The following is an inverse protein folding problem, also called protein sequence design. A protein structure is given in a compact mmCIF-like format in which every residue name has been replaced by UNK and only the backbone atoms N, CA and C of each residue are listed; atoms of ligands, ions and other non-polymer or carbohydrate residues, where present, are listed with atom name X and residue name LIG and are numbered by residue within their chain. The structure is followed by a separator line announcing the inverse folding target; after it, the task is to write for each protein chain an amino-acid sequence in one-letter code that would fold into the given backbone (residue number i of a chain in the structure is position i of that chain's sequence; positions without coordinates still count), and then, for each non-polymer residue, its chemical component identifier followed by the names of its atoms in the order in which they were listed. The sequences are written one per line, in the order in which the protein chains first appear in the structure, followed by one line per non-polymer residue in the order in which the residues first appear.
data_IF_538246130681
#
_entry.id   IF_538246130681
#
_cell.length_a   1.000
_cell.length_b   1.000
_cell.length_c   1.000
_cell.angle_alpha   90.00
_cell.angle_beta   90.00
_cell.angle_gamma   90.00
#
_symmetry.space_group_name_H-M   'P 1'
#
loop_
_entity.id
_entity.type
_entity.pdbx_description
1 polymer ?
#
# COMPACT_ATOMS: atom_id res chain seq x y z
N UNK A 1 19.39 -3.07 25.45
CA UNK A 1 20.35 -2.64 24.31
C UNK A 1 20.74 -3.95 23.58
N UNK A 2 19.84 -4.41 22.46
CA UNK A 2 20.34 -6.16 22.05
C UNK A 2 21.67 -5.81 21.43
N UNK A 3 22.44 -6.57 21.05
CA UNK A 3 23.96 -6.93 20.52
C UNK A 3 23.37 -6.93 19.04
N UNK A 4 23.36 -5.77 18.16
CA UNK A 4 22.51 -6.70 16.75
C UNK A 4 23.68 -7.34 16.20
N UNK A 5 25.28 -8.04 16.95
CA UNK A 5 26.84 -7.95 15.64
C UNK A 5 26.29 -9.47 15.04
N UNK A 6 25.24 -10.26 15.31
CA UNK A 6 25.58 -11.55 14.88
C UNK A 6 23.96 -12.05 14.90
N UNK A 7 23.03 -11.39 14.27
CA UNK A 7 21.87 -11.75 13.91
C UNK A 7 21.62 -12.41 12.33
N UNK A 8 20.87 -13.57 12.20
CA UNK A 8 20.76 -14.12 10.79
C UNK A 8 20.02 -12.84 10.21
N UNK A 9 19.64 -13.45 8.48
CA UNK A 9 18.68 -12.57 7.93
C UNK A 9 17.60 -13.00 8.62
N UNK A 10 17.41 -14.41 8.80
CA UNK A 10 15.82 -15.07 9.01
C UNK A 10 15.72 -14.59 10.37
N UNK A 11 16.63 -14.24 11.21
CA UNK A 11 16.07 -13.78 12.55
C UNK A 11 16.09 -11.96 12.59
N UNK A 12 16.43 -11.81 11.89
CA UNK A 12 16.72 -9.82 11.37
C UNK A 12 14.84 -10.05 10.58
N UNK A 13 14.42 -10.99 9.47
CA UNK A 13 13.07 -10.63 9.04
C UNK A 13 11.76 -11.28 10.39
N UNK A 14 12.14 -12.24 10.98
CA UNK A 14 10.93 -12.79 11.44
C UNK A 14 10.92 -10.98 13.16
N UNK A 15 12.25 -10.69 13.60
CA UNK A 15 11.72 -9.80 13.88
C UNK A 15 11.48 -8.66 13.88
N UNK A 16 12.13 -7.91 12.83
CA UNK A 16 11.32 -6.63 11.85
C UNK A 16 9.78 -6.97 11.68
N UNK A 17 9.43 -8.03 11.22
CA UNK A 17 8.21 -8.69 10.61
C UNK A 17 7.43 -8.43 11.77
N UNK A 18 7.61 -9.11 13.32
CA UNK A 18 6.85 -8.63 14.30
C UNK A 18 6.98 -6.92 14.47
N UNK A 19 7.87 -6.30 14.85
CA UNK A 19 7.59 -5.29 14.80
C UNK A 19 6.48 -4.12 13.96
N UNK A 20 6.47 -4.22 12.99
CA UNK A 20 5.64 -3.56 11.73
C UNK A 20 4.37 -4.32 11.92
N UNK A 21 3.86 -5.67 12.70
CA UNK A 21 2.74 -5.97 13.38
C UNK A 21 2.45 -5.57 14.59
N UNK A 22 3.10 -4.74 14.95
CA UNK A 22 2.88 -4.56 16.81
C UNK A 22 2.69 -2.63 16.04
N UNK A 23 2.95 -2.16 14.68
CA UNK A 23 3.14 -0.72 14.88
C UNK A 23 4.07 -0.05 14.79
N UNK A 24 5.64 -0.48 15.76
CA UNK A 24 6.36 -0.58 16.43
C UNK A 24 7.86 0.04 14.23
N UNK A 25 7.50 0.80 13.86
CA UNK A 25 8.27 1.01 12.50
C UNK A 25 9.01 1.41 12.61
N UNK A 26 9.98 1.99 13.54
CA UNK A 26 11.03 2.45 13.86
C UNK A 26 12.22 1.08 14.10
N UNK A 27 11.72 0.22 15.22
CA UNK A 27 12.45 -0.77 15.54
C UNK A 27 12.13 -1.84 14.01
N UNK A 28 10.90 -2.25 13.48
CA UNK A 28 10.98 -2.65 11.90
C UNK A 28 12.06 -2.24 10.89
N UNK A 29 12.26 -1.04 10.90
CA UNK A 29 13.13 -0.27 9.64
C UNK A 29 14.66 -0.80 10.17
N UNK A 30 14.71 -0.54 11.59
CA UNK A 30 16.11 -0.79 12.18
C UNK A 30 16.55 -1.99 11.82
N UNK A 31 15.99 -3.60 13.00
CA UNK A 31 15.97 -4.80 12.61
C UNK A 31 16.49 -4.96 10.78
N UNK A 32 15.61 -4.51 10.21
CA UNK A 32 15.37 -4.72 8.09
C UNK A 32 16.63 -4.46 7.93
N UNK A 33 17.26 -2.92 8.08
CA UNK A 33 19.01 -2.81 7.70
C UNK A 33 19.77 -3.44 8.72
N UNK A 34 20.17 -3.96 10.05
CA UNK A 34 21.06 -4.57 10.74
C UNK A 34 21.94 -4.98 9.93
N UNK A 35 21.29 -6.21 9.28
CA UNK A 35 22.34 -7.08 8.72
C UNK A 35 22.99 -6.49 7.01
N UNK A 36 22.28 -5.40 6.73
CA UNK A 36 22.98 -4.28 5.28
C UNK A 36 24.20 -3.91 5.63
N UNK A 37 25.00 -4.26 7.01
CA UNK A 37 25.97 -3.04 7.17
C UNK A 37 27.14 -4.40 7.02
N UNK A 38 26.49 -5.99 6.98
CA UNK A 38 27.43 -6.82 7.44
C UNK A 38 27.33 -7.56 4.99
N UNK A 39 26.59 -6.91 4.46
CA UNK A 39 26.54 -6.65 2.51
C UNK A 39 25.73 -7.65 2.06
N UNK A 40 24.91 -7.68 2.86
CA UNK A 40 23.31 -8.90 2.88
C UNK A 40 22.45 -7.76 2.24
N UNK A 41 21.84 -8.49 1.03
CA UNK A 41 21.26 -7.67 0.17
C UNK A 41 20.00 -8.64 0.14
N UNK A 42 18.48 -8.49 1.14
CA UNK A 42 17.30 -9.70 1.01
C UNK A 42 16.48 -8.79 0.73
N UNK A 43 15.31 -9.07 -0.65
CA UNK A 43 14.49 -8.67 -0.95
C UNK A 43 13.45 -8.37 0.59
N UNK A 44 12.97 -9.40 1.14
CA UNK A 44 12.27 -9.44 2.31
C UNK A 44 12.61 -8.15 2.81
N UNK A 45 13.88 -7.68 3.38
CA UNK A 45 14.08 -7.08 4.07
C UNK A 45 14.20 -5.41 3.68
N UNK A 46 14.46 -5.77 2.47
CA UNK A 46 14.03 -4.68 1.71
C UNK A 46 12.46 -3.97 1.72
N UNK A 47 12.30 -4.94 1.54
CA UNK A 47 10.36 -4.79 1.23
C UNK A 47 10.08 -4.12 3.05
N UNK A 48 10.51 -4.63 4.22
CA UNK A 48 9.94 -4.66 5.21
C UNK A 48 10.46 -3.19 5.49
N UNK A 49 10.95 -2.63 5.33
CA UNK A 49 12.47 -1.25 5.61
C UNK A 49 11.59 -0.35 5.00
N UNK A 50 11.14 -0.36 3.55
CA UNK A 50 10.60 0.40 2.49
C UNK A 50 9.14 0.83 3.30
N UNK A 51 8.37 -0.51 3.24
CA UNK A 51 6.87 -0.30 4.10
C UNK A 51 6.91 0.42 5.46
N UNK A 52 7.92 0.03 6.10
CA UNK A 52 7.71 0.84 7.45
C UNK A 52 8.21 2.64 6.66
N UNK A 53 9.26 2.80 6.41
CA UNK A 53 9.16 4.18 5.86
C UNK A 53 8.01 4.93 5.28
N UNK A 54 7.19 4.11 4.61
CA UNK A 54 6.36 4.83 3.71
C UNK A 54 5.31 4.64 5.59
N UNK A 55 5.20 3.95 6.04
CA UNK A 55 4.39 4.13 7.47
C UNK A 55 4.58 5.07 8.30
N UNK A 56 6.01 5.44 8.65
CA UNK A 56 6.15 6.74 9.12
C UNK A 56 6.15 8.19 8.10
N UNK A 57 5.81 7.59 6.86
CA UNK A 57 5.36 8.85 6.29
C UNK A 57 6.80 9.18 5.57
N UNK A 58 7.69 8.69 5.66
CA UNK A 58 9.21 9.41 4.46
C UNK A 58 8.88 8.27 3.74
N UNK A 59 7.85 8.77 2.67
CA UNK A 59 7.63 8.03 1.22
C UNK A 59 9.35 8.23 0.36
N UNK A 60 9.78 9.69 0.59
CA UNK A 60 10.64 10.04 -0.27
C UNK A 60 11.91 8.56 -0.38
N UNK A 61 12.56 8.51 0.62
CA UNK A 61 13.29 7.28 1.23
C UNK A 61 12.87 5.89 0.81
N UNK A 62 11.23 6.20 1.15
CA UNK A 62 10.61 4.83 0.59
C UNK A 62 10.55 3.98 -0.78
N UNK A 63 10.74 5.02 -1.34
CA UNK A 63 10.70 4.81 -2.86
C UNK A 63 11.93 4.47 -3.04
N UNK A 64 13.26 5.46 -2.95
CA UNK A 64 14.79 4.91 -3.00
C UNK A 64 14.94 4.12 -2.72
N UNK A 65 14.72 3.19 -1.60
CA UNK A 65 14.94 1.62 -1.01
C UNK A 65 14.08 0.74 -2.13
N UNK A 66 13.07 1.07 -2.35
CA UNK A 66 12.10 -0.11 -3.04
C UNK A 66 12.89 0.17 -4.68
N UNK A 67 13.34 0.70 -5.33
CA UNK A 67 13.92 1.18 -6.29
C UNK A 67 15.40 0.29 -5.97
N UNK A 68 15.77 0.87 -5.56
CA UNK A 68 17.62 0.55 -5.08
C UNK A 68 17.22 -1.68 -4.95
N UNK A 69 16.50 -2.13 -4.30
CA UNK A 69 16.50 -3.39 -4.22
C UNK A 69 15.65 -4.13 -5.40
N UNK A 70 15.36 -3.44 -6.47
CA UNK A 70 14.74 -3.77 -7.64
C UNK A 70 13.10 -4.51 -6.95
N UNK A 71 12.93 -3.93 -6.17
CA UNK A 71 11.71 -4.96 -6.08
C UNK A 71 10.05 -4.85 -6.53
N UNK A 72 10.23 -3.89 -7.24
CA UNK A 72 9.45 -3.38 -8.54
C UNK A 72 9.71 -4.43 -9.64
N UNK A 73 10.65 -5.49 -9.67
CA UNK A 73 10.56 -6.17 -10.70
C UNK A 73 10.70 -7.96 -10.51
N UNK A 74 10.63 -8.04 -9.21
CA UNK A 74 10.43 -8.85 -8.29
C UNK A 74 8.53 -9.82 -8.82
N UNK A 75 8.41 -10.94 -9.17
CA UNK A 75 6.87 -11.14 -9.40
C UNK A 75 6.59 -11.39 -7.69
N UNK A 76 6.02 -10.83 -7.04
CA UNK A 76 5.50 -10.49 -5.78
C UNK A 76 4.37 -9.65 -6.04
N UNK A 77 3.06 -9.86 -5.43
CA UNK A 77 2.09 -9.29 -4.94
C UNK A 77 1.99 -7.87 -3.65
N UNK A 78 2.94 -8.41 -2.66
CA UNK A 78 2.89 -7.14 -1.49
C UNK A 78 4.35 -6.32 -2.34
N UNK A 79 5.11 -6.65 -2.89
CA UNK A 79 5.86 -5.35 -3.13
C UNK A 79 5.14 -4.91 -4.13
N UNK A 80 4.50 -5.11 -5.61
CA UNK A 80 3.68 -4.41 -5.97
C UNK A 80 3.09 -3.45 -5.70
N UNK A 81 1.95 -3.97 -4.51
CA UNK A 81 1.11 -2.75 -3.56
C UNK A 81 1.91 -2.17 -2.93
N UNK A 82 2.93 -1.89 -2.70
CA UNK A 82 3.79 -1.08 -1.71
C UNK A 82 4.35 -0.26 -2.93
N UNK A 83 4.88 -0.58 -3.90
CA UNK A 83 5.62 0.40 -5.35
C UNK A 83 3.73 1.31 -5.34
N UNK A 84 2.86 0.40 -5.58
CA UNK A 84 1.60 1.66 -6.13
C UNK A 84 1.26 2.50 -4.66
N UNK A 85 1.37 2.17 -3.50
CA UNK A 85 0.94 2.92 -1.76
C UNK A 85 2.24 4.01 -2.21
N UNK A 86 3.28 3.17 -2.23
CA UNK A 86 4.69 4.61 -2.24
C UNK A 86 4.15 5.54 -3.08
N UNK A 87 3.69 5.44 -4.71
CA UNK A 87 3.25 6.63 -5.41
C UNK A 87 2.24 7.20 -4.66
N UNK A 88 0.89 6.44 -4.69
CA UNK A 88 0.05 7.45 -3.82
C UNK A 88 0.22 8.40 -3.01
N UNK A 89 1.11 7.74 -2.05
CA UNK A 89 1.56 8.50 -1.00
C UNK A 89 2.71 9.69 -1.35
N UNK A 90 3.61 9.75 -2.40
CA UNK A 90 4.20 10.46 -3.09
C UNK A 90 3.05 11.46 -3.67
N UNK A 91 2.39 11.74 -4.35
CA UNK A 91 1.21 11.70 -4.80
C UNK A 91 0.45 12.92 -4.42
N UNK A 92 0.30 12.45 -2.98
CA UNK A 92 -0.27 13.73 -1.89
C UNK A 92 0.86 14.47 -1.22
N UNK A 93 2.45 14.17 -1.54
CA UNK A 93 2.51 15.47 -1.12
C UNK A 93 3.34 16.15 -2.37
N UNK A 94 3.09 15.80 -3.58
CA UNK A 94 3.10 16.87 -4.27
C UNK A 94 2.64 17.83 -4.63
N UNK A 95 3.29 18.78 -5.00
CA UNK A 95 2.51 20.56 -5.32
C UNK A 95 1.57 20.63 -6.37
N UNK A 96 0.46 21.02 -6.55
CA UNK A 96 -0.48 21.62 -7.51
C UNK A 96 -0.90 20.84 -8.72
N UNK A 97 0.75 21.37 -9.78
CA UNK A 97 -0.03 20.66 -11.14
C UNK A 97 0.73 19.23 -11.31
N UNK A 98 1.05 19.21 -10.98
CA UNK A 98 2.28 17.49 -10.77
C UNK A 98 0.82 16.67 -10.00
N UNK A 99 0.75 16.58 -9.07
CA UNK A 99 -0.34 16.09 -8.15
C UNK A 99 -1.32 14.92 -9.07
N UNK A 100 -1.38 15.59 -9.98
CA UNK A 100 -2.72 14.96 -10.68
C UNK A 100 -2.38 13.62 -11.35
N UNK A 101 -1.26 14.43 -12.39
CA UNK A 101 -0.02 13.05 -13.41
C UNK A 101 0.35 12.18 -12.04
N UNK A 102 0.86 12.21 -10.96
CA UNK A 102 1.44 11.16 -9.88
C UNK A 102 0.11 10.47 -9.27
N UNK A 103 -0.89 10.71 -9.30
CA UNK A 103 -2.43 10.22 -8.80
C UNK A 103 -2.80 9.21 -9.92
N UNK A 104 -2.24 9.82 -11.25
CA UNK A 104 -2.65 8.73 -12.44
C UNK A 104 -1.90 7.60 -12.27
N UNK A 105 -0.24 7.83 -11.92
CA UNK A 105 0.25 7.09 -12.08
C UNK A 105 0.15 6.18 -10.92
N UNK A 106 -0.14 6.42 -10.14
CA UNK A 106 -0.36 5.71 -8.79
C UNK A 106 -1.76 4.65 -9.20
N UNK A 107 -2.89 4.99 -9.87
CA UNK A 107 -3.99 4.92 -10.16
C UNK A 107 -3.66 3.56 -11.45
N UNK A 108 -2.65 4.12 -12.42
CA UNK A 108 -2.18 3.01 -13.58
C UNK A 108 -1.91 1.37 -12.94
N UNK A 109 -0.53 1.93 -11.72
CA UNK A 109 0.10 0.78 -10.71
C UNK A 109 -1.34 -0.09 -10.05
N UNK A 110 -2.16 0.72 -9.22
CA UNK A 110 -3.27 -0.26 -8.56
C UNK A 110 -3.80 -1.02 -9.75
N UNK A 111 -4.56 -0.35 -10.53
CA UNK A 111 -4.93 -1.01 -11.73
C UNK A 111 -4.65 -2.21 -12.63
N UNK A 112 -3.10 -2.20 -12.61
CA UNK A 112 -2.34 -3.42 -12.85
C UNK A 112 -2.55 -4.28 -11.96
N UNK A 113 -2.14 -4.33 -10.89
CA UNK A 113 -2.49 -5.26 -9.93
C UNK A 113 -3.60 -5.64 -9.77
N UNK A 114 -5.13 -4.56 -10.02
CA UNK A 114 -6.30 -5.67 -10.08
C UNK A 114 -6.37 -6.31 -11.03
N UNK A 115 -6.47 -6.29 -12.45
CA UNK A 115 -6.45 -6.08 -13.87
C UNK A 115 -6.12 -7.54 -13.52
N UNK A 116 -4.62 -7.99 -13.10
CA UNK A 116 -3.83 -9.57 -12.50
C UNK A 116 -4.61 -10.41 -11.75
N UNK A 117 -4.78 -9.90 -10.61
CA UNK A 117 -4.90 -10.33 -9.64
C UNK A 117 -6.38 -10.51 -8.57
N UNK A 118 -7.16 -9.31 -9.35
CA UNK A 118 -8.66 -8.82 -8.89
C UNK A 118 -8.53 -8.25 -7.22
N UNK A 119 -9.34 -8.79 -6.31
CA UNK A 119 -9.28 -8.31 -5.03
C UNK A 119 -9.93 -6.80 -4.68
N UNK A 120 -10.28 -6.49 -4.15
CA UNK A 120 -10.95 -5.32 -3.98
C UNK A 120 -9.78 -4.07 -3.17
N UNK A 121 -9.21 -4.68 -2.57
CA UNK A 121 -7.43 -3.83 -2.52
C UNK A 121 -6.98 -2.67 -3.78
N UNK A 122 -6.90 -3.29 -4.70
CA UNK A 122 -6.20 -2.50 -5.26
C UNK A 122 -6.85 -2.13 -5.90
N UNK A 123 -8.23 -2.60 -6.23
CA UNK A 123 -9.46 -1.98 -7.16
C UNK A 123 -9.68 -0.73 -6.19
N UNK A 124 -10.02 -0.56 -4.90
CA UNK A 124 -10.32 0.38 -4.38
C UNK A 124 -9.09 1.41 -4.58
N UNK A 125 -8.24 0.75 -4.22
CA UNK A 125 -7.19 2.38 -4.32
C UNK A 125 -7.06 2.88 -5.74
N UNK A 126 -7.11 2.04 -7.07
CA UNK A 126 -6.95 2.22 -8.23
C UNK A 126 -7.92 3.43 -8.37
N UNK A 127 -9.47 3.16 -8.01
CA UNK A 127 -10.33 4.26 -7.85
C UNK A 127 -10.24 5.32 -7.52
N UNK A 128 -10.01 5.64 -6.15
CA UNK A 128 -9.55 6.40 -5.06
C UNK A 128 -8.32 7.14 -5.79
N UNK A 129 -7.23 6.76 -6.53
CA UNK A 129 -6.56 7.44 -7.03
C UNK A 129 -6.68 7.99 -8.91
N UNK A 130 -7.81 7.18 -9.22
CA UNK A 130 -8.53 7.86 -10.15
C UNK A 130 -9.04 9.11 -10.17
N UNK A 131 -9.76 9.24 -9.22
CA UNK A 131 -10.75 10.26 -8.66
C UNK A 131 -9.39 11.20 -8.50
N UNK A 132 -8.93 11.25 -7.82
CA UNK A 132 -7.56 12.52 -7.20
C UNK A 132 -7.17 12.72 -8.40
N UNK A 133 -6.85 11.46 -9.71
CA UNK A 133 -6.09 12.23 -10.78
C UNK A 133 -6.98 13.16 -11.55
N UNK A 134 -8.38 13.21 -11.42
CA UNK A 134 -9.30 13.77 -12.18
C UNK A 134 -10.65 12.79 -13.10
N UNK A 135 -9.98 11.67 -13.12
CA UNK A 135 -10.85 10.75 -14.21
C UNK A 135 -11.88 9.81 -13.29
N UNK A 136 -12.92 10.90 -12.96
CA UNK A 136 -14.33 10.56 -12.31
C UNK A 136 -14.55 9.39 -12.68
N UNK A 137 -14.50 9.17 -14.27
CA UNK A 137 -15.49 7.83 -15.15
C UNK A 137 -14.59 6.37 -14.86
N UNK A 138 -13.52 6.81 -14.46
CA UNK A 138 -12.86 5.34 -14.15
C UNK A 138 -13.44 4.91 -12.18
N UNK A 139 -13.35 6.22 -11.73
CA UNK A 139 -12.87 6.26 -10.53
C UNK A 139 -14.52 5.58 -10.23
N UNK A 140 -15.59 5.65 -11.00
CA UNK A 140 -16.73 5.18 -10.84
C UNK A 140 -17.49 3.90 -11.47
N UNK A 141 -16.07 3.72 -12.60
CA UNK A 141 -16.77 2.23 -12.57
C UNK A 141 -15.87 1.22 -12.04
N UNK A 142 -15.26 1.64 -11.20
CA UNK A 142 -14.39 0.61 -10.40
C UNK A 142 -15.01 0.47 -9.05
N UNK A 143 -15.45 1.68 -8.64
CA UNK A 143 -16.52 1.34 -7.36
C UNK A 143 -17.34 0.77 -7.68
N UNK A 144 -17.98 1.01 -8.89
CA UNK A 144 -19.01 -0.10 -9.00
C UNK A 144 -18.79 -1.65 -9.27
N UNK A 145 -17.67 -1.58 -9.25
CA UNK A 145 -17.07 -3.47 -9.45
C UNK A 145 -16.85 -3.69 -7.98
N UNK A 146 -16.43 -2.76 -7.58
CA UNK A 146 -16.01 -3.38 -6.11
C UNK A 146 -17.48 -3.71 -5.31
N UNK A 147 -18.53 -2.60 -5.40
CA UNK A 147 -19.85 -2.70 -5.14
C UNK A 147 -20.44 -4.42 -5.41
N UNK A 148 -20.09 -4.68 -6.60
CA UNK A 148 -20.82 -5.95 -6.94
C UNK A 148 -19.67 -7.33 -5.95
N UNK A 149 -18.28 -7.10 -5.59
CA UNK A 149 -17.88 -8.20 -5.15
C UNK A 149 -18.51 -9.15 -4.42
N UNK A 150 -18.41 -10.67 -4.32
CA UNK A 150 -19.14 -10.85 -3.38
C UNK A 150 -18.49 -10.61 -1.81
N UNK A 151 -17.25 -10.72 -1.61
CA UNK A 151 -16.75 -10.45 -0.34
C UNK A 151 -16.82 -9.26 0.31
N UNK A 152 -16.93 -8.09 -0.74
CA UNK A 152 -17.17 -6.73 -0.40
C UNK A 152 -19.07 -6.67 0.27
N UNK A 153 -19.55 -7.58 -0.25
CA UNK A 153 -20.92 -7.86 0.10
C UNK A 153 -21.33 -9.08 1.47
N UNK A 154 -20.26 -9.48 1.66
CA UNK A 154 -20.92 -10.73 2.42
C UNK A 154 -19.59 -10.77 3.89
N UNK A 155 -18.30 -10.28 3.70
CA UNK A 155 -17.46 -9.86 5.06
C UNK A 155 -18.01 -9.25 5.40
N UNK A 156 -17.32 -9.67 7.14
CA UNK A 156 -17.74 -8.77 7.98
C UNK A 156 -16.45 -8.05 8.49
N UNK A 157 -15.24 -8.82 8.03
CA UNK A 157 -14.11 -7.63 7.96
C UNK A 157 -14.37 -6.12 7.62
N UNK A 158 -13.57 -5.52 8.74
CA UNK A 158 -12.79 -3.80 8.59
C UNK A 158 -12.53 -3.42 7.35
N UNK A 159 -11.65 -4.26 6.43
CA UNK A 159 -11.21 -3.59 5.38
C UNK A 159 -12.25 -3.82 4.41
N UNK A 160 -13.35 -5.04 4.35
CA UNK A 160 -14.24 -4.93 3.52
C UNK A 160 -15.70 -3.77 3.65
N UNK A 161 -15.69 -3.61 4.72
CA UNK A 161 -16.70 -2.95 5.08
C UNK A 161 -16.23 -1.02 4.52
N UNK A 162 -15.10 -0.89 5.09
CA UNK A 162 -13.91 0.14 4.94
C UNK A 162 -14.12 0.42 3.16
N UNK A 163 -13.51 -0.89 2.43
CA UNK A 163 -13.73 -0.31 1.29
C UNK A 163 -14.89 -0.05 0.08
N UNK A 164 -16.32 -0.79 1.26
CA UNK A 164 -17.38 -0.65 0.40
C UNK A 164 -17.73 0.99 1.29
N UNK A 165 -17.53 1.75 2.20
CA UNK A 165 -17.94 3.04 2.49
C UNK A 165 -17.11 3.61 1.29
N UNK A 166 -15.79 3.36 0.79
CA UNK A 166 -14.88 4.29 0.06
C UNK A 166 -15.78 4.37 -1.41
N UNK A 167 -16.36 3.32 -1.88
CA UNK A 167 -16.44 3.25 -3.33
C UNK A 167 -18.42 4.26 -2.83
N UNK A 168 -18.61 3.83 -2.17
CA UNK A 168 -19.99 4.86 -2.20
C UNK A 168 -19.50 6.12 -2.06
N UNK A 169 -19.01 6.35 -1.57
CA UNK A 169 -18.04 8.06 -1.37
C UNK A 169 -18.09 8.36 -2.64
N UNK A 170 -17.31 7.34 -3.60
CA UNK A 170 -17.06 7.98 -5.06
C UNK A 170 -18.07 7.95 -5.71
N UNK A 171 -19.33 7.14 -5.89
CA UNK A 171 -20.40 7.22 -6.35
C UNK A 171 -21.32 8.21 -6.04
N UNK A 172 -20.67 9.07 -5.07
CA UNK A 172 -21.82 10.45 -4.50
C UNK A 172 -22.42 9.79 -3.08
N UNK A 173 -22.60 8.85 -3.09
CA UNK A 173 -23.88 7.77 -2.03
C UNK A 173 -23.19 7.56 -0.45
N UNK A 174 -23.20 9.45 0.17
CA UNK A 174 -23.11 9.75 1.38
C UNK A 174 -23.77 8.71 2.61
N UNK A 175 -25.00 8.65 2.17
CA UNK A 175 -26.18 7.40 3.49
C UNK A 175 -25.45 6.23 3.28
N UNK A 176 -25.57 5.33 2.09
CA UNK A 176 -24.79 3.96 2.18
C UNK A 176 -23.36 3.90 2.66
N UNK A 177 -22.37 5.10 2.40
CA UNK A 177 -21.00 4.98 3.17
C UNK A 177 -21.26 5.14 4.55
N UNK A 178 -21.86 5.88 5.03
CA UNK A 178 -22.18 5.59 6.37
C UNK A 178 -22.80 4.32 7.10
N UNK A 179 -24.09 3.56 6.40
CA UNK A 179 -24.35 2.05 6.18
C UNK A 179 -23.33 0.90 6.32
N UNK A 180 -21.95 1.59 5.52
CA UNK A 180 -21.11 0.48 5.12
C UNK A 180 -20.03 0.50 6.14
N UNK A 181 -19.19 1.70 6.53
CA UNK A 181 -18.80 2.39 8.04
C UNK A 181 -18.73 1.55 8.98
N UNK A 182 -20.50 1.70 9.41
CA UNK A 182 -20.83 1.30 10.78
C UNK A 182 -20.96 -0.21 10.57
N UNK A 183 -20.11 -1.24 9.74
CA UNK A 183 -20.50 -2.71 9.76
C UNK A 183 -18.75 -2.87 10.00
N UNK A 184 -17.79 -1.82 10.15
CA UNK A 184 -16.67 -2.07 10.41
C UNK A 184 -15.83 -2.14 11.38
#
# INVERSE_FOLDING_TARGET
MVDLADISVEQAASTAGAALRRGDFLAAYDCAVSVRDAGVDDPRLAFIAALALARMGDSHLAIELYEQAGLGAIDNDDYRALGARIKKDLAQLAPGGERQALFAEASAAYRAIFDDLGGYFPAINAATTALLAGDEAAARELATKILKDPEIRRSESYYAAASAAEAHVLLGDGAAALEAIARA
#
